data_IF_532905187926
#
_entry.id   IF_532905187926
#
_cell.length_a   1.000
_cell.length_b   1.000
_cell.length_c   1.000
_cell.angle_alpha   90.00
_cell.angle_beta   90.00
_cell.angle_gamma   90.00
#
_symmetry.space_group_name_H-M   'P 1'
#
loop_
_entity.id
_entity.type
_entity.pdbx_description
1 polymer ?
#
# COMPACT_ATOMS: atom_id res chain seq x y z
N UNK A 1 -14.49 10.99 23.53
CA UNK A 1 -15.34 10.66 22.51
C UNK A 1 -14.64 10.39 21.36
N UNK A 2 -14.38 9.24 20.70
CA UNK A 2 -12.92 8.48 20.08
C UNK A 2 -13.85 8.04 18.97
N UNK A 3 -14.11 9.05 17.77
CA UNK A 3 -14.96 8.17 16.43
C UNK A 3 -13.81 9.07 15.16
N UNK A 4 -12.91 10.71 15.46
CA UNK A 4 -12.30 11.03 14.73
C UNK A 4 -10.87 10.91 14.28
N UNK A 5 -10.45 9.85 15.30
CA UNK A 5 -8.76 9.63 14.92
C UNK A 5 -8.83 8.25 13.95
N UNK A 6 -10.04 8.24 13.50
CA UNK A 6 -9.79 6.33 12.61
C UNK A 6 -10.50 6.78 11.16
N UNK A 7 -10.45 8.45 11.33
CA UNK A 7 -10.61 8.83 9.42
C UNK A 7 -9.33 8.99 8.82
N UNK A 8 -7.79 8.97 9.55
CA UNK A 8 -6.30 8.79 8.49
C UNK A 8 -6.70 7.91 7.68
N UNK A 9 -7.02 6.51 7.40
CA UNK A 9 -6.82 5.40 6.39
C UNK A 9 -7.06 6.35 5.16
N UNK A 10 -8.94 6.54 5.56
CA UNK A 10 -9.93 7.00 4.11
C UNK A 10 -9.13 8.26 3.93
N UNK A 11 -8.93 9.16 4.28
CA UNK A 11 -8.08 10.39 4.14
C UNK A 11 -7.01 10.87 3.20
N UNK A 12 -6.07 9.37 4.06
CA UNK A 12 -4.73 9.28 3.32
C UNK A 12 -4.67 9.09 1.78
N UNK A 13 -6.05 8.04 1.83
CA UNK A 13 -6.86 7.33 0.09
C UNK A 13 -6.79 8.29 -0.82
N UNK A 14 -7.64 9.26 -0.15
CA UNK A 14 -8.28 10.17 -0.89
C UNK A 14 -7.00 11.39 -1.25
N UNK A 15 -6.71 12.01 -0.85
CA UNK A 15 -5.22 12.43 -1.16
C UNK A 15 -4.37 11.86 -2.11
N UNK A 16 -3.88 10.76 -1.87
CA UNK A 16 -3.10 10.03 -2.90
C UNK A 16 -3.93 9.60 -4.36
N UNK A 17 -5.47 9.05 -4.48
CA UNK A 17 -5.96 9.15 -5.34
C UNK A 17 -5.81 10.87 -6.00
N UNK A 18 -5.90 11.91 -5.82
CA UNK A 18 -5.32 12.85 -6.07
C UNK A 18 -4.52 13.05 -6.37
N UNK A 19 -3.33 13.23 -5.75
CA UNK A 19 -1.86 12.92 -6.21
C UNK A 19 -1.42 11.68 -7.44
N UNK A 20 -1.99 10.69 -7.45
CA UNK A 20 -2.07 10.14 -8.47
C UNK A 20 -2.59 10.27 -9.83
N UNK A 21 -4.42 11.14 -9.66
CA UNK A 21 -4.79 12.15 -10.94
C UNK A 21 -3.78 12.78 -11.38
N UNK A 22 -3.01 13.68 -10.32
CA UNK A 22 -2.51 14.86 -11.15
C UNK A 22 -0.56 14.38 -11.76
N UNK A 23 -0.19 13.41 -10.95
CA UNK A 23 0.95 12.40 -11.71
C UNK A 23 0.84 12.29 -13.16
N UNK A 24 -0.48 11.61 -13.29
CA UNK A 24 -0.95 10.97 -14.68
C UNK A 24 -1.04 12.21 -15.35
N UNK A 25 -1.66 13.15 -15.14
CA UNK A 25 -1.94 14.57 -16.24
C UNK A 25 -0.89 14.73 -16.29
N UNK A 26 0.10 15.56 -15.53
CA UNK A 26 1.46 16.20 -16.23
C UNK A 26 2.96 15.29 -16.03
N UNK A 27 2.84 14.27 -15.90
CA UNK A 27 3.98 13.67 -16.25
C UNK A 27 4.02 12.28 -16.95
N UNK A 28 3.36 10.89 -16.56
CA UNK A 28 3.23 9.83 -17.05
C UNK A 28 2.52 8.78 -16.07
N UNK A 29 1.74 7.53 -16.63
CA UNK A 29 1.65 6.46 -15.17
C UNK A 29 2.55 5.62 -15.40
N UNK A 30 3.56 5.48 -16.00
CA UNK A 30 4.19 4.55 -16.08
C UNK A 30 6.59 5.26 -15.45
N UNK A 31 5.73 6.28 -14.66
CA UNK A 31 6.88 6.72 -13.72
C UNK A 31 6.74 6.47 -12.55
N UNK A 32 8.18 6.32 -11.82
CA UNK A 32 8.35 6.11 -10.54
C UNK A 32 7.68 6.62 -9.47
N UNK A 33 7.45 8.05 -9.64
CA UNK A 33 6.34 8.72 -8.58
C UNK A 33 5.00 8.11 -8.32
N UNK A 34 4.54 7.63 -9.60
CA UNK A 34 3.24 7.08 -9.76
C UNK A 34 3.28 5.57 -9.18
N UNK A 35 4.34 4.55 -9.26
CA UNK A 35 4.49 3.69 -8.58
C UNK A 35 4.52 3.70 -7.20
N UNK A 36 5.23 4.73 -6.52
CA UNK A 36 5.13 5.04 -5.56
C UNK A 36 4.13 5.14 -4.72
N UNK A 37 2.95 5.99 -5.20
CA UNK A 37 2.06 6.27 -4.93
C UNK A 37 1.00 4.97 -5.02
N UNK A 38 1.31 4.31 -6.30
CA UNK A 38 0.54 2.65 -5.81
C UNK A 38 0.80 1.88 -4.81
N UNK A 39 2.11 1.96 -4.82
CA UNK A 39 2.43 0.75 -3.68
C UNK A 39 2.17 1.54 -2.08
N UNK A 40 1.81 2.90 -2.31
CA UNK A 40 1.52 3.86 -1.27
C UNK A 40 0.16 3.21 -0.40
N UNK A 41 -0.21 3.50 -1.85
CA UNK A 41 -2.06 2.73 -1.38
C UNK A 41 -2.24 1.31 -1.27
N UNK A 42 -1.59 0.74 -1.45
CA UNK A 42 -1.30 -0.89 -1.89
C UNK A 42 -0.89 -1.17 -0.30
N UNK A 43 -0.29 -0.50 0.43
CA UNK A 43 0.16 -0.66 1.43
C UNK A 43 -0.93 -0.71 2.86
N UNK A 44 -1.98 0.96 2.35
CA UNK A 44 -2.82 1.46 3.57
C UNK A 44 -3.74 0.88 3.10
N UNK A 45 -4.07 -0.36 1.78
CA UNK A 45 -5.22 -1.16 1.87
C UNK A 45 -5.11 -2.65 2.38
N UNK A 46 -3.75 -2.78 2.79
CA UNK A 46 -3.23 -4.17 3.35
C UNK A 46 -3.47 -3.48 4.49
N UNK A 47 -3.33 -3.04 5.62
CA UNK A 47 -3.11 -2.14 6.77
C UNK A 47 -4.64 -2.15 7.17
N UNK A 48 -5.55 -1.70 6.11
CA UNK A 48 -7.08 -1.79 6.95
C UNK A 48 -8.04 -3.20 5.92
N UNK A 49 -7.00 -4.34 6.33
CA UNK A 49 -6.90 -5.72 5.68
C UNK A 49 -8.42 -6.01 3.95
N UNK A 50 -8.28 -4.97 3.33
CA UNK A 50 -8.68 -4.55 1.82
C UNK A 50 -8.03 -5.24 0.86
N UNK A 51 -7.36 -6.60 1.06
CA UNK A 51 -6.31 -7.70 0.16
C UNK A 51 -6.79 -7.49 -1.34
N UNK A 52 -7.84 -7.02 -2.06
CA UNK A 52 -8.36 -7.17 -3.10
C UNK A 52 -7.57 -5.79 -3.96
N UNK A 53 -7.82 -4.69 -3.16
CA UNK A 53 -7.56 -3.51 -3.38
C UNK A 53 -6.09 -3.53 -3.62
N UNK A 54 -5.28 -4.13 -2.16
CA UNK A 54 -3.78 -4.27 -2.00
C UNK A 54 -3.19 -4.79 -3.09
N UNK A 55 -3.88 -6.14 -3.44
CA UNK A 55 -3.18 -6.35 -4.75
C UNK A 55 -3.39 -5.91 -6.03
N UNK A 56 -4.21 -5.23 -6.03
CA UNK A 56 -4.25 -4.28 -7.70
C UNK A 56 -3.23 -2.99 -7.85
N UNK A 57 -3.15 -2.51 -6.39
CA UNK A 57 -2.23 -1.15 -6.49
C UNK A 57 -0.64 -1.80 -6.90
N UNK A 58 -0.73 -2.56 -5.67
CA UNK A 58 0.80 -3.70 -6.25
C UNK A 58 1.06 -3.77 -7.38
N UNK A 59 0.17 -4.59 -7.48
CA UNK A 59 0.56 -5.04 -9.75
C UNK A 59 0.73 -3.59 -10.31
N UNK A 60 0.12 -2.78 -10.06
CA UNK A 60 0.06 -1.39 -10.72
C UNK A 60 1.41 -1.50 -10.72
N UNK A 61 2.43 -1.10 -9.46
CA UNK A 61 3.60 -0.69 -8.82
C UNK A 61 4.66 -1.26 -9.84
N UNK A 62 4.34 -2.60 -9.47
CA UNK A 62 5.23 -3.38 -9.97
C UNK A 62 5.02 -3.94 -11.39
N UNK A 63 4.80 -3.51 -12.29
CA UNK A 63 4.69 -3.33 -13.79
C UNK A 63 5.53 -2.25 -14.06
N UNK A 64 5.20 -0.95 -13.17
CA UNK A 64 6.34 0.09 -13.99
C UNK A 64 7.85 0.07 -13.64
N UNK A 65 7.69 -0.59 -11.89
CA UNK A 65 9.36 -1.27 -11.32
C UNK A 65 9.98 -1.80 -12.23
N UNK A 66 9.32 -3.54 -12.36
CA UNK A 66 9.78 -3.96 -13.90
C UNK A 66 10.11 -3.50 -14.96
N UNK A 67 9.48 -2.54 -15.53
CA UNK A 67 9.65 -1.45 -17.15
C UNK A 67 10.92 -0.39 -16.03
N UNK A 68 11.13 -0.23 -15.21
CA UNK A 68 11.96 1.22 -15.49
C UNK A 68 13.40 0.74 -14.70
N UNK A 69 13.12 -0.54 -14.06
CA UNK A 69 14.46 -1.57 -13.52
C UNK A 69 14.98 -2.37 -14.49
N UNK A 70 14.55 -2.63 -15.73
CA UNK A 70 14.76 -3.77 -16.64
C UNK A 70 16.13 -3.99 -16.46
N UNK A 71 16.87 -3.26 -16.48
CA UNK A 71 17.93 -3.71 -16.45
C UNK A 71 18.89 -3.88 -15.13
N UNK A 72 18.49 -4.10 -13.92
CA UNK A 72 18.96 -3.86 -12.50
C UNK A 72 17.72 -4.77 -11.74
N UNK A 73 17.58 -6.21 -12.20
CA UNK A 73 16.91 -6.99 -11.79
C UNK A 73 17.01 -7.48 -10.15
N UNK A 74 17.80 -7.26 -9.28
CA UNK A 74 18.28 -6.95 -8.39
C UNK A 74 17.50 -6.09 -7.70
N UNK A 75 17.05 -4.91 -7.51
CA UNK A 75 16.18 -3.99 -7.26
C UNK A 75 14.43 -4.84 -7.49
N UNK A 76 14.43 -5.40 -8.10
CA UNK A 76 12.98 -6.17 -8.39
C UNK A 76 13.02 -7.26 -7.48
N UNK A 77 14.02 -7.79 -7.50
CA UNK A 77 13.93 -8.86 -6.23
C UNK A 77 13.79 -8.24 -4.84
N UNK A 78 14.96 -7.51 -4.36
CA UNK A 78 14.41 -6.43 -3.42
C UNK A 78 13.25 -6.06 -3.32
N UNK A 79 12.86 -5.44 -4.42
CA UNK A 79 11.66 -5.07 -4.02
C UNK A 79 10.07 -5.65 -3.60
N UNK A 80 10.32 -7.14 -4.51
CA UNK A 80 9.34 -8.30 -4.27
C UNK A 80 9.75 -8.87 -2.69
N UNK A 81 10.71 -9.11 -2.37
CA UNK A 81 11.31 -9.31 -0.70
C UNK A 81 10.75 -8.50 -0.11
N UNK A 82 10.62 -6.77 0.16
CA UNK A 82 10.26 -5.53 1.09
C UNK A 82 8.65 -5.76 1.01
N UNK A 83 7.83 -6.51 -0.44
CA UNK A 83 6.87 -6.18 -0.18
C UNK A 83 5.96 -7.58 0.55
N UNK A 84 6.98 -9.04 -0.25
CA UNK A 84 6.79 -10.19 0.98
C UNK A 84 6.55 -9.79 2.10
N UNK A 85 7.55 -9.65 2.94
CA UNK A 85 7.43 -9.31 4.38
C UNK A 85 7.00 -8.66 5.09
N UNK A 86 6.49 -7.51 4.29
CA UNK A 86 5.04 -6.84 4.22
C UNK A 86 3.81 -7.87 5.00
N UNK A 87 3.47 -8.24 4.27
CA UNK A 87 2.50 -9.76 4.38
C UNK A 87 2.28 -10.05 5.62
N UNK A 88 3.31 -10.77 6.35
CA UNK A 88 3.07 -11.63 7.95
C UNK A 88 3.22 -10.01 8.76
N UNK A 89 4.25 -9.07 8.77
CA UNK A 89 4.52 -8.33 9.60
C UNK A 89 2.52 -7.37 9.83
N UNK A 90 1.86 -6.89 8.78
CA UNK A 90 0.30 -6.86 8.82
C UNK A 90 -0.41 -7.66 9.26
N UNK A 91 0.13 -8.76 8.96
CA UNK A 91 -1.30 -9.99 9.37
C UNK A 91 -1.10 -9.86 10.98
N UNK A 92 0.39 -10.12 11.81
CA UNK A 92 0.66 -10.12 12.61
C UNK A 92 -0.03 -8.78 13.89
N UNK A 93 -0.01 -7.89 13.07
CA UNK A 93 -0.70 -6.13 13.84
C UNK A 93 -2.35 -6.52 13.98
N UNK A 94 -2.95 -7.06 12.68
CA UNK A 94 -3.97 -7.31 13.05
C UNK A 94 -4.63 -8.07 14.00
N UNK A 95 -3.76 -9.68 13.83
CA UNK A 95 -4.17 -10.47 15.00
C UNK A 95 -4.07 -9.68 16.61
N UNK A 96 -2.75 -8.77 16.30
CA UNK A 96 -2.73 -8.47 17.74
C UNK A 96 -3.68 -7.11 18.29
N UNK A 97 -3.97 -6.84 17.32
CA UNK A 97 -5.22 -6.06 17.60
C UNK A 97 -6.55 -6.28 17.62
N UNK A 98 -6.93 -7.40 16.65
CA UNK A 98 -7.93 -8.40 17.40
C UNK A 98 -8.09 -8.76 18.76
N UNK A 99 -7.09 -9.57 18.89
CA UNK A 99 -6.59 -10.23 20.41
C UNK A 99 -6.64 -9.11 21.58
N UNK A 100 -6.22 -7.63 21.62
CA UNK A 100 -6.63 -6.85 22.14
C UNK A 100 -7.51 -6.15 22.74
N UNK A 101 -8.58 -6.72 21.54
CA UNK A 101 -10.01 -6.22 21.53
C UNK A 101 -10.60 -7.26 22.00
N UNK A 102 -10.64 -8.42 22.12
CA UNK A 102 -11.40 -9.82 22.51
C UNK A 102 -10.98 -9.69 24.23
N UNK A 103 -9.22 -9.06 24.55
CA UNK A 103 -9.15 -9.36 26.05
C UNK A 103 -9.79 -8.24 26.57
N UNK A 104 -10.04 -6.72 25.98
CA UNK A 104 -10.75 -6.13 26.93
C UNK A 104 -11.91 -5.90 26.90
N UNK A 105 -12.92 -7.21 26.83
CA UNK A 105 -13.84 -7.42 26.78
C UNK A 105 -14.49 -8.03 27.43
N UNK A 106 -13.77 -9.23 27.86
CA UNK A 106 -13.67 -9.66 29.09
C UNK A 106 -13.72 -9.36 30.38
#
# INVERSE_FOLDING_TARGET
>A
MFLTEQQEPERGISELQKLSGIIKEYHSDDCLDYAKVQETLATIYLMTASLSQAKSHFKKAFKIYEKIWADEPELIEAKYQEIQELYPQVGFFLGQQISTFLTKQL
#
